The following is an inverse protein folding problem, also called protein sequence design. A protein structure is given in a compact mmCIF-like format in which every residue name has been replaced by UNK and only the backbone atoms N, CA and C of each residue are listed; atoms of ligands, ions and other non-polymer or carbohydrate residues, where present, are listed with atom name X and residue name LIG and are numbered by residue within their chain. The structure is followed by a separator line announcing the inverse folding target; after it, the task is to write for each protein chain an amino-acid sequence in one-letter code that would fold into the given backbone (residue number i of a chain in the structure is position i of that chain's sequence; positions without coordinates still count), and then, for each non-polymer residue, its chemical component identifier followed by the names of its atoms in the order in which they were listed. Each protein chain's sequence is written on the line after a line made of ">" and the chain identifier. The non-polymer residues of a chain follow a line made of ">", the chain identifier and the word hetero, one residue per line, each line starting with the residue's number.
data_IF_473146920129
#
_entry.id   IF_473146920129
#
_cell.length_a   1.000
_cell.length_b   1.000
_cell.length_c   1.000
_cell.angle_alpha   90.00
_cell.angle_beta   90.00
_cell.angle_gamma   90.00
#
_symmetry.space_group_name_H-M   'P 1'
#
loop_
_entity.id
_entity.type
_entity.pdbx_description
1 polymer ?
#
# COMPACT_ATOMS: atom_id res chain seq x y z
N UNK A 1 -16.05 5.97 15.55
CA UNK A 1 -15.13 4.69 15.63
C UNK A 1 -13.68 5.17 16.01
N UNK A 2 -13.13 4.84 16.68
CA UNK A 2 -11.66 4.83 16.93
C UNK A 2 -10.64 4.44 15.94
N UNK A 3 -9.86 4.96 15.36
CA UNK A 3 -9.14 4.14 14.27
C UNK A 3 -8.23 3.52 15.51
N UNK A 4 -8.14 2.73 14.52
CA UNK A 4 -7.05 1.77 15.13
C UNK A 4 -5.56 2.28 14.65
N UNK A 5 -4.48 2.38 15.63
CA UNK A 5 -2.57 3.26 15.17
C UNK A 5 -1.91 2.05 15.15
N UNK A 6 -1.45 1.57 13.88
CA UNK A 6 -0.25 0.83 13.59
C UNK A 6 0.99 1.52 13.25
N UNK A 7 1.79 1.10 14.15
CA UNK A 7 3.37 1.74 14.15
C UNK A 7 4.19 1.12 13.36
N UNK A 8 4.43 1.63 12.55
CA UNK A 8 5.58 1.24 11.26
C UNK A 8 6.87 1.47 11.45
N UNK A 9 8.06 0.80 11.23
CA UNK A 9 9.11 1.98 11.05
C UNK A 9 9.35 2.71 9.50
N UNK A 10 10.51 3.36 9.56
CA UNK A 10 10.79 4.38 8.67
C UNK A 10 10.81 3.26 6.87
N UNK A 11 11.50 2.25 7.43
CA UNK A 11 12.24 1.60 6.35
C UNK A 11 10.44 0.33 5.79
N UNK A 12 10.05 0.02 6.82
CA UNK A 12 8.67 -0.39 6.56
C UNK A 12 7.68 0.86 5.41
N UNK A 13 7.46 1.58 6.13
CA UNK A 13 7.00 2.74 5.73
C UNK A 13 7.40 3.00 3.85
N UNK A 14 8.98 2.98 3.34
CA UNK A 14 9.63 3.39 2.85
C UNK A 14 9.17 1.96 1.27
N UNK A 15 8.79 1.11 2.20
CA UNK A 15 8.83 -0.36 1.65
C UNK A 15 7.37 -0.36 1.13
N UNK A 16 6.21 -0.20 2.25
CA UNK A 16 4.63 -0.17 1.01
C UNK A 16 4.44 1.15 0.08
N UNK A 17 5.26 2.16 0.45
CA UNK A 17 5.44 3.22 -0.83
C UNK A 17 5.90 2.69 -2.23
N UNK A 18 6.83 2.20 -1.72
CA UNK A 18 7.84 1.19 -2.98
C UNK A 18 6.68 0.88 -3.75
N UNK A 19 6.17 -0.79 -3.04
CA UNK A 19 5.08 -1.41 -3.82
C UNK A 19 3.92 -0.51 -4.00
N UNK A 20 3.35 0.13 -3.17
CA UNK A 20 2.17 0.93 -3.85
C UNK A 20 2.36 1.62 -4.98
N UNK A 21 3.51 2.27 -5.31
CA UNK A 21 3.58 3.59 -6.22
C UNK A 21 4.29 2.18 -7.38
N UNK A 22 4.87 0.77 -7.56
CA UNK A 22 4.81 -0.07 -8.57
C UNK A 22 3.88 -0.58 -9.14
N UNK A 23 2.64 -1.23 -8.40
CA UNK A 23 1.04 -0.87 -8.60
C UNK A 23 0.52 0.60 -9.58
N UNK A 24 0.50 1.48 -8.77
CA UNK A 24 -0.18 2.50 -9.51
C UNK A 24 1.03 2.81 -11.06
N UNK A 25 2.15 2.20 -11.17
CA UNK A 25 3.09 2.40 -12.63
C UNK A 25 2.65 0.89 -13.30
N UNK A 26 1.95 -0.07 -13.11
CA UNK A 26 2.02 -1.31 -14.01
C UNK A 26 1.30 -1.27 -15.17
N UNK A 27 0.35 -0.28 -15.15
CA UNK A 27 0.07 -0.55 -16.62
C UNK A 27 0.61 0.54 -17.82
N UNK A 28 1.81 1.17 -17.06
CA UNK A 28 2.45 2.20 -17.92
C UNK A 28 2.37 3.29 -17.44
N UNK A 29 1.38 4.01 -17.32
CA UNK A 29 0.62 5.27 -16.92
C UNK A 29 0.49 5.32 -15.94
N UNK A 30 1.41 6.11 -15.12
CA UNK A 30 0.98 6.97 -13.57
C UNK A 30 0.16 8.15 -13.62
N UNK A 31 -1.07 7.60 -13.09
CA UNK A 31 -1.92 8.94 -13.32
C UNK A 31 -2.17 9.74 -12.03
N UNK A 32 -2.57 11.30 -12.58
CA UNK A 32 -2.28 11.61 -10.99
C UNK A 32 -3.26 11.44 -9.45
N UNK A 33 -4.57 10.86 -9.83
CA UNK A 33 -5.42 10.55 -8.88
C UNK A 33 -4.56 9.17 -8.66
N UNK A 34 -4.07 8.33 -8.95
CA UNK A 34 -3.16 7.05 -8.52
C UNK A 34 -2.18 7.42 -7.35
N UNK A 35 -1.10 8.63 -7.49
CA UNK A 35 -0.25 9.13 -6.84
C UNK A 35 -0.91 10.42 -5.68
N UNK A 36 -2.32 10.86 -5.96
CA UNK A 36 -3.22 11.67 -4.92
C UNK A 36 -3.71 10.33 -3.84
N UNK A 37 -4.01 8.85 -4.83
CA UNK A 37 -4.64 8.13 -3.61
C UNK A 37 -3.39 7.10 -2.86
N UNK A 38 -2.17 7.32 -3.32
CA UNK A 38 -1.08 6.87 -2.41
C UNK A 38 -1.13 7.95 -1.24
N UNK A 39 -1.34 8.92 -1.31
CA UNK A 39 -0.72 10.36 -0.46
C UNK A 39 -1.80 9.87 0.25
N UNK A 40 -3.29 10.06 0.35
CA UNK A 40 -4.34 9.95 0.77
C UNK A 40 -3.82 8.78 1.73
N UNK A 41 -3.82 7.48 1.56
CA UNK A 41 -3.86 6.24 2.15
C UNK A 41 -2.79 6.35 3.00
N UNK A 42 -1.44 7.33 2.44
CA UNK A 42 0.03 7.09 3.25
C UNK A 42 -0.75 8.31 4.59
N UNK A 43 -1.39 9.09 4.24
CA UNK A 43 -1.91 10.32 5.17
C UNK A 43 -2.64 9.36 6.77
N UNK A 44 -3.00 7.98 5.92
CA UNK A 44 -3.64 7.10 7.47
C UNK A 44 -3.01 6.93 8.17
N UNK A 45 -1.48 6.73 8.00
CA UNK A 45 -0.59 6.35 8.54
C UNK A 45 0.28 7.76 9.51
N UNK A 46 -0.45 8.92 9.24
CA UNK A 46 0.56 10.32 9.49
C UNK A 46 1.33 10.51 9.05
N UNK A 47 1.82 10.12 8.23
CA UNK A 47 2.51 10.33 6.94
C UNK A 47 1.97 11.72 6.20
N UNK A 48 2.31 12.88 6.23
CA UNK A 48 2.20 14.19 5.88
C UNK A 48 3.44 14.75 5.82
N UNK A 49 3.09 15.94 4.99
CA UNK A 49 4.55 17.12 4.91
C UNK A 49 5.92 16.42 4.54
N UNK A 50 6.59 17.19 5.40
CA UNK A 50 8.12 16.67 5.24
C UNK A 50 8.19 14.96 5.38
N UNK A 51 6.86 14.26 6.38
CA UNK A 51 7.87 12.70 6.53
C UNK A 51 7.31 12.37 5.54
N UNK A 52 6.31 12.44 4.81
CA UNK A 52 5.78 12.05 3.19
C UNK A 52 6.38 12.04 2.51
N UNK A 53 7.35 13.47 2.25
CA UNK A 53 7.94 13.41 1.20
C UNK A 53 9.76 12.87 1.54
N UNK A 54 10.07 12.57 2.63
CA UNK A 54 10.86 11.59 3.08
C UNK A 54 10.39 10.15 2.69
N UNK A 55 9.31 9.89 2.74
CA UNK A 55 9.34 8.16 2.37
C UNK A 55 8.97 8.39 0.86
N UNK A 56 8.20 9.08 0.05
CA UNK A 56 8.87 9.36 -1.68
C UNK A 56 10.42 8.95 -1.78
N UNK A 57 10.87 10.05 -1.41
CA UNK A 57 12.54 9.89 -1.67
C UNK A 57 13.01 9.16 -1.33
N UNK A 58 13.05 8.39 -0.55
CA UNK A 58 13.82 7.14 0.14
C UNK A 58 12.94 5.73 -0.70
N UNK A 59 11.57 6.01 -0.49
CA UNK A 59 10.84 4.74 -1.13
C UNK A 59 11.33 4.71 -2.59
N UNK A 60 11.42 5.28 -3.57
CA UNK A 60 11.48 5.18 -4.73
C UNK A 60 13.03 5.00 -4.97
N UNK A 61 14.30 4.94 -4.01
CA UNK A 61 15.40 4.32 -4.29
C UNK A 61 15.31 3.07 -3.78
N UNK A 62 14.10 2.33 -2.89
CA UNK A 62 14.40 0.68 -2.86
C UNK A 62 14.04 0.39 -3.94
N UNK A 63 14.62 -1.29 -3.82
CA UNK A 63 14.35 -2.09 -5.18
C UNK A 63 13.29 -2.86 -4.85
N UNK A 64 12.32 -3.13 -5.58
CA UNK A 64 10.87 -3.85 -5.68
C UNK A 64 11.09 -5.26 -4.83
N UNK A 65 12.18 -5.75 -4.73
CA UNK A 65 12.58 -6.87 -4.45
C UNK A 65 12.72 -6.88 -2.98
N UNK A 66 13.54 -5.65 -2.57
CA UNK A 66 13.59 -5.22 -0.93
C UNK A 66 12.97 -5.00 -0.49
N UNK A 67 11.64 -4.28 -0.89
CA UNK A 67 10.27 -4.12 -0.83
C UNK A 67 9.42 -4.94 -0.32
N UNK A 68 9.28 -5.62 -0.91
CA UNK A 68 8.54 -6.99 -0.89
C UNK A 68 8.71 -8.00 0.45
N UNK A 69 10.32 -8.16 0.20
CA UNK A 69 11.10 -8.77 1.34
C UNK A 69 10.54 -8.60 3.11
N UNK A 70 10.73 -6.89 2.77
CA UNK A 70 10.17 -5.96 4.11
C UNK A 70 9.12 -6.24 4.53
N UNK A 71 8.09 -6.25 3.62
CA UNK A 71 6.92 -6.39 4.18
C UNK A 71 6.16 -7.65 4.25
N UNK A 72 7.23 -8.61 3.48
CA UNK A 72 6.86 -10.35 4.03
C UNK A 72 7.25 -10.39 5.59
N UNK A 73 8.50 -9.96 6.64
CA UNK A 73 8.76 -9.92 7.58
C UNK A 73 8.09 -8.94 8.60
N UNK A 74 7.04 -8.50 8.15
CA UNK A 74 6.39 -7.63 9.07
C UNK A 74 5.43 -8.65 9.77
N UNK A 75 4.94 -8.45 10.56
CA UNK A 75 4.06 -9.21 12.00
C UNK A 75 2.54 -8.60 10.92
N UNK A 76 1.71 -10.17 11.34
CA UNK A 76 0.06 -10.31 11.08
C UNK A 76 -0.58 -9.06 10.93
N UNK A 77 -0.46 -7.84 11.97
CA UNK A 77 -1.32 -6.74 12.00
C UNK A 77 -1.05 -6.12 10.89
N UNK A 78 -0.09 -5.89 10.82
CA UNK A 78 1.20 -5.20 9.61
C UNK A 78 1.18 -5.24 8.36
N UNK A 79 1.03 -6.84 8.06
CA UNK A 79 0.51 -7.28 7.02
C UNK A 79 -0.78 -6.87 5.97
N UNK A 80 -1.84 -7.22 7.12
CA UNK A 80 -3.24 -7.34 7.25
C UNK A 80 -3.50 -5.68 6.98
N UNK A 81 -2.81 -4.72 7.65
CA UNK A 81 -2.77 -3.24 6.77
C UNK A 81 -2.69 -3.63 5.89
N UNK A 82 -1.04 -3.78 5.60
CA UNK A 82 -0.43 -3.34 3.91
C UNK A 82 -1.54 -4.19 3.42
N UNK A 83 -2.28 -5.62 3.00
CA UNK A 83 -2.99 -5.95 2.11
C UNK A 83 -4.15 -5.02 1.68
N UNK A 84 -5.07 -4.80 2.84
CA UNK A 84 -6.18 -3.92 3.33
C UNK A 84 -5.83 -2.41 2.03
N UNK A 85 -4.53 -1.84 2.70
CA UNK A 85 -4.35 -0.90 2.05
C UNK A 85 -4.20 -1.01 0.30
N UNK A 86 -3.23 -1.48 -0.04
CA UNK A 86 -3.04 -2.01 -1.39
C UNK A 86 -4.66 -2.25 -2.26
N UNK A 87 -5.48 -3.23 -1.69
CA UNK A 87 -6.82 -3.08 -2.39
C UNK A 87 -8.02 -2.05 -2.11
N UNK A 88 -7.68 -1.44 -0.98
CA UNK A 88 -7.76 -0.06 -0.93
C UNK A 88 -8.00 1.06 -2.25
N UNK A 89 -6.29 0.71 -2.62
CA UNK A 89 -5.78 1.61 -3.47
C UNK A 89 -6.66 1.50 -4.73
N UNK A 90 -6.47 0.22 -5.09
CA UNK A 90 -7.05 -0.12 -6.56
C UNK A 90 -8.41 -0.28 -6.62
N UNK A 91 -9.06 0.42 -5.29
CA UNK A 91 -10.56 0.85 -5.48
C UNK A 91 -10.74 1.81 -5.20
N UNK A 92 -10.17 2.87 -5.82
CA UNK A 92 -10.38 4.41 -5.15
C UNK A 92 -10.80 4.83 -6.03
N UNK A 93 -11.11 4.88 -7.04
CA UNK A 93 -11.47 5.38 -8.41
C UNK A 93 -13.32 4.50 -8.73
N UNK A 94 -13.15 3.65 -8.00
CA UNK A 94 -14.25 2.70 -7.71
C UNK A 94 -14.56 1.49 -9.38
N UNK A 95 -13.74 1.36 -10.50
CA UNK A 95 -13.41 0.47 -11.19
C UNK A 95 -11.94 -0.12 -11.15
N UNK A 96 -12.47 -1.30 -10.35
CA UNK A 96 -11.19 -2.46 -10.40
C UNK A 96 -11.27 -3.34 -11.42
N UNK A 97 -9.73 -2.36 -11.97
CA UNK A 97 -9.79 -3.68 -13.13
C UNK A 97 -9.11 -4.99 -13.31
N UNK A 98 -9.05 -5.73 -14.13
CA UNK A 98 -8.85 -7.41 -13.80
C UNK A 98 -6.86 -7.24 -13.52
N UNK A 99 -5.88 -5.84 -14.16
CA UNK A 99 -4.65 -5.89 -14.06
C UNK A 99 -4.45 -5.82 -12.86
N UNK A 100 -5.20 -4.80 -12.07
CA UNK A 100 -5.11 -4.23 -10.59
C UNK A 100 -5.46 -5.30 -10.04
N UNK A 101 -6.24 -6.29 -9.98
CA UNK A 101 -6.74 -7.34 -9.02
C UNK A 101 -5.62 -8.36 -9.24
N UNK A 102 -5.00 -8.68 -10.30
CA UNK A 102 -4.03 -9.63 -10.81
C UNK A 102 -2.64 -9.24 -10.21
N UNK A 103 -2.01 -8.03 -10.03
CA UNK A 103 -1.04 -7.80 -9.64
C UNK A 103 -1.52 -6.83 -7.95
N UNK A 104 -2.71 -6.77 -7.53
CA UNK A 104 -2.68 -7.14 -5.77
C UNK A 104 -2.29 -9.04 -5.45
N UNK A 105 -3.17 -9.36 -6.15
CA UNK A 105 -3.20 -10.83 -5.73
C UNK A 105 -1.77 -11.58 -6.01
N UNK A 106 -0.68 -10.89 -7.18
CA UNK A 106 0.36 -11.10 -7.46
C UNK A 106 1.24 -10.65 -5.74
N UNK A 107 1.47 -9.20 -5.48
CA UNK A 107 1.88 -8.95 -4.19
C UNK A 107 1.34 -9.80 -2.95
N UNK A 108 0.33 -9.86 -2.74
CA UNK A 108 -0.24 -10.76 -1.59
C UNK A 108 0.50 -12.00 -1.52
N UNK A 109 0.83 -12.84 -2.91
CA UNK A 109 1.55 -14.21 -2.63
C UNK A 109 2.99 -13.93 -2.29
N UNK A 110 3.65 -12.76 -3.27
CA UNK A 110 5.40 -12.82 -3.10
C UNK A 110 5.32 -12.05 -1.66
N UNK A 111 4.54 -11.04 -1.12
CA UNK A 111 4.87 -10.21 0.43
C UNK A 111 4.69 -11.48 1.43
N UNK A 112 3.74 -12.85 1.11
CA UNK A 112 3.21 -13.93 2.41
C UNK A 112 2.02 -12.92 2.95
N UNK A 113 1.68 -12.21 1.91
CA UNK A 113 0.34 -11.31 2.85
C UNK A 113 -1.51 -11.87 3.02
N UNK A 114 -2.14 -11.49 3.70
CA UNK A 114 -3.43 -12.30 4.25
C UNK A 114 -4.32 -12.45 3.05
N UNK A 115 -4.48 -13.12 2.55
CA UNK A 115 -6.25 -13.05 1.53
C UNK A 115 -7.32 -12.29 1.55
N UNK A 116 -7.58 -11.32 1.23
CA UNK A 116 -9.20 -10.75 1.12
C UNK A 116 -9.47 -10.13 -0.22
N UNK A 117 -10.79 -9.91 -0.17
CA UNK A 117 -11.65 -9.66 -1.42
C UNK A 117 -11.50 -8.01 -1.09
N UNK A 118 -11.86 -7.41 -2.30
CA UNK A 118 -11.78 -5.69 -2.12
C UNK A 118 -12.83 -5.17 -1.16
N UNK A 119 -13.23 -6.08 -0.96
CA UNK A 119 -14.90 -5.26 -0.24
C UNK A 119 -14.29 -5.36 1.36
N UNK A 120 -13.67 -6.27 1.66
CA UNK A 120 -13.14 -6.71 2.69
C UNK A 120 -11.85 -5.75 2.99
N UNK A 121 -10.89 -5.36 2.27
CA UNK A 121 -10.40 -4.48 2.11
C UNK A 121 -10.18 -2.95 2.51
N UNK A 122 -11.19 -2.78 2.03
CA UNK A 122 -12.02 -1.03 1.57
C UNK A 122 -12.41 -1.48 3.71
N UNK A 123 -13.19 -2.68 3.81
CA UNK A 123 -14.21 -2.31 5.18
C UNK A 123 -13.09 -2.34 6.73
N UNK A 124 -12.16 -3.39 5.87
CA UNK A 124 -10.50 -3.38 7.22
C UNK A 124 -10.08 -1.97 7.04
N UNK A 125 -9.55 -1.29 5.76
CA UNK A 125 -8.91 0.07 5.79
C UNK A 125 -9.21 1.46 6.54
N UNK A 126 -10.65 1.24 6.38
CA UNK A 126 -11.63 2.08 7.33
C UNK A 126 -11.38 2.33 8.83
N UNK A 127 -10.79 0.75 9.32
CA UNK A 127 -10.72 1.17 10.73
C UNK A 127 -9.41 1.65 11.25
N UNK A 128 -8.79 1.95 10.19
CA UNK A 128 -7.09 2.61 10.17
C UNK A 128 -7.41 3.78 10.42
#
# INVERSE_FOLDING_TARGET
>A
MNKMKIDFTLEEEFAIYKVAKMMAEADGVVLHKELEGIAECMASLGLTGEAYDKVVVSGEKMATIEALSRIEKMGEEKKKFVSSFLGNLIAIDGDVADVEMALWAFIIKAADLPKMNIRQAVDIFKRY
#
